data_IF_022718059489
#
_entry.id   IF_022718059489
#
_cell.length_a   1.000
_cell.length_b   1.000
_cell.length_c   1.000
_cell.angle_alpha   90.00
_cell.angle_beta   90.00
_cell.angle_gamma   90.00
#
_symmetry.space_group_name_H-M   'P 1'
#
loop_
_entity.id
_entity.type
_entity.pdbx_description
1 polymer ?
#
# COMPACT_ATOMS: atom_id res chain seq x y z
N UNK A 1 0.05 -23.87 -13.04
CA UNK A 1 1.65 -23.27 -13.54
C UNK A 1 1.50 -21.86 -13.31
N UNK A 2 2.62 -21.18 -13.28
CA UNK A 2 3.95 -21.70 -12.53
C UNK A 2 4.38 -19.96 -12.05
N UNK A 3 5.63 -19.72 -11.51
CA UNK A 3 6.41 -18.31 -11.04
C UNK A 3 5.65 -17.93 -9.85
N UNK A 4 5.45 -18.67 -8.02
CA UNK A 4 6.04 -18.42 -7.35
C UNK A 4 7.51 -18.54 -6.95
N UNK A 5 8.63 -17.71 -7.30
CA UNK A 5 9.81 -17.78 -7.24
C UNK A 5 10.21 -15.94 -7.01
N UNK A 6 9.76 -15.41 -6.34
CA UNK A 6 10.60 -14.09 -6.15
C UNK A 6 11.14 -13.72 -4.69
N UNK A 7 12.38 -14.49 -4.76
CA UNK A 7 13.52 -13.56 -5.21
C UNK A 7 13.53 -12.51 -3.89
N UNK A 8 14.48 -12.70 -2.01
CA UNK A 8 14.66 -12.03 -1.87
C UNK A 8 16.36 -11.47 -2.53
N UNK A 9 16.28 -10.78 -3.43
CA UNK A 9 17.09 -9.95 -3.94
C UNK A 9 17.49 -8.41 -3.53
N UNK A 10 18.26 -8.30 -2.45
CA UNK A 10 18.49 -7.02 -1.72
C UNK A 10 19.27 -6.28 -2.64
N UNK A 11 18.94 -5.42 -3.55
CA UNK A 11 19.64 -4.46 -4.26
C UNK A 11 19.14 -3.19 -4.52
N UNK A 12 19.64 -2.28 -4.80
CA UNK A 12 19.18 -0.92 -4.73
C UNK A 12 18.62 -0.64 -5.93
N UNK A 13 16.65 -0.90 -6.05
CA UNK A 13 15.70 -0.95 -6.87
C UNK A 13 14.91 -1.73 -6.92
N UNK A 14 14.88 -2.72 -5.85
CA UNK A 14 14.01 -3.83 -5.51
C UNK A 14 13.07 -3.18 -4.67
N UNK A 15 12.63 -1.97 -3.83
CA UNK A 15 11.95 -1.30 -2.76
C UNK A 15 10.75 -1.35 -4.10
N UNK A 16 11.41 -0.41 -5.25
CA UNK A 16 10.45 0.53 -6.26
C UNK A 16 9.88 -0.59 -6.71
N UNK A 17 10.30 -2.03 -7.13
CA UNK A 17 9.84 -3.40 -8.04
C UNK A 17 8.59 -3.80 -6.57
N UNK A 18 9.11 -3.50 -5.31
CA UNK A 18 8.01 -4.36 -4.32
C UNK A 18 6.76 -3.20 -4.08
N UNK A 19 6.92 -2.14 -4.14
CA UNK A 19 6.54 -0.77 -3.95
C UNK A 19 5.17 -0.94 -5.21
N UNK A 20 5.74 -1.14 -6.25
CA UNK A 20 4.54 -1.86 -7.52
C UNK A 20 4.21 -2.59 -7.28
N UNK A 21 4.57 -4.03 -6.91
CA UNK A 21 3.97 -5.04 -6.60
C UNK A 21 2.54 -5.06 -5.42
N UNK A 22 3.20 -4.20 -4.67
CA UNK A 22 1.93 -3.76 -3.69
C UNK A 22 1.10 -2.92 -4.48
N UNK A 23 0.90 -2.16 -4.97
CA UNK A 23 0.59 -1.36 -5.71
C UNK A 23 -0.51 -2.18 -6.38
N UNK A 24 0.01 -3.02 -7.39
CA UNK A 24 -0.93 -4.03 -8.16
C UNK A 24 -2.11 -5.02 -7.50
N UNK A 25 -1.27 -5.21 -6.55
CA UNK A 25 -2.12 -6.15 -5.51
C UNK A 25 -3.33 -5.80 -4.74
N UNK A 26 -3.25 -4.75 -4.59
CA UNK A 26 -4.21 -3.63 -3.76
C UNK A 26 -5.60 -3.37 -5.14
N UNK A 27 -4.77 -3.04 -6.35
CA UNK A 27 -5.58 -2.81 -7.19
C UNK A 27 -6.30 -4.01 -8.11
N UNK A 28 -5.80 -5.18 -8.24
CA UNK A 28 -5.95 -6.71 -9.09
C UNK A 28 -7.24 -6.85 -7.74
N UNK A 29 -7.12 -6.59 -6.21
CA UNK A 29 -8.69 -6.70 -5.32
C UNK A 29 -9.71 -5.75 -5.47
N UNK A 30 -9.98 -5.08 -6.15
CA UNK A 30 -10.61 -4.17 -6.48
C UNK A 30 -10.30 -2.58 -6.03
N UNK A 31 -9.37 -2.36 -4.76
CA UNK A 31 -9.36 -0.79 -4.48
C UNK A 31 -8.77 -0.21 -5.68
N UNK A 32 -9.36 0.95 -5.52
CA UNK A 32 -9.06 2.26 -6.02
C UNK A 32 -7.60 2.34 -6.40
N UNK A 33 -7.35 2.65 -7.40
CA UNK A 33 -5.37 3.37 -7.89
C UNK A 33 -4.90 3.81 -6.71
N UNK A 34 -3.78 3.69 -5.86
CA UNK A 34 -3.16 4.49 -4.69
C UNK A 34 -2.56 5.30 -5.80
N UNK A 35 -2.36 7.01 -5.38
CA UNK A 35 -1.03 7.60 -5.38
C UNK A 35 0.31 7.00 -4.83
N UNK A 36 1.05 7.32 -6.07
CA UNK A 36 2.68 6.97 -6.19
C UNK A 36 3.75 8.03 -5.16
N UNK A 37 4.42 7.96 -4.14
CA UNK A 37 5.54 8.63 -3.58
C UNK A 37 4.91 10.12 -3.71
N UNK A 38 3.98 9.92 -2.24
CA UNK A 38 2.45 10.98 -2.48
C UNK A 38 3.26 12.17 -1.42
N UNK A 39 3.60 13.36 -1.97
CA UNK A 39 3.68 14.64 -1.06
C UNK A 39 3.10 14.75 -0.17
N UNK A 40 2.93 14.56 1.56
CA UNK A 40 2.48 15.17 2.59
C UNK A 40 3.45 16.22 3.39
N UNK A 41 2.65 17.27 3.69
CA UNK A 41 2.82 18.41 4.37
C UNK A 41 2.85 17.95 5.45
N UNK A 42 3.21 18.34 6.59
CA UNK A 42 2.77 17.76 7.91
C UNK A 42 2.43 18.96 8.64
N UNK A 43 1.53 19.51 9.69
CA UNK A 43 1.45 20.80 10.49
C UNK A 43 2.50 21.48 11.14
N UNK A 44 3.45 20.74 11.52
CA UNK A 44 5.17 21.32 11.53
C UNK A 44 5.82 22.04 10.80
N UNK A 45 5.11 21.96 9.28
CA UNK A 45 5.98 22.25 8.60
C UNK A 45 6.53 21.46 7.49
N UNK A 46 7.26 20.38 8.18
CA UNK A 46 7.86 19.32 7.66
C UNK A 46 7.35 18.20 6.78
N UNK A 47 8.14 18.11 5.69
CA UNK A 47 7.27 17.12 4.15
C UNK A 47 7.71 15.59 4.26
N UNK A 48 7.47 14.72 4.39
CA UNK A 48 6.89 13.34 4.25
C UNK A 48 6.60 12.65 2.73
N UNK A 49 7.28 12.09 2.16
CA UNK A 49 7.14 11.41 0.69
C UNK A 49 6.49 10.03 1.35
N UNK A 50 4.83 8.99 0.84
CA UNK A 50 4.16 8.23 1.36
C UNK A 50 4.56 7.06 -0.14
N UNK A 51 4.67 6.15 0.16
CA UNK A 51 5.45 5.00 -0.88
C UNK A 51 3.73 4.87 -1.58
N UNK A 52 2.95 4.71 -0.98
CA UNK A 52 1.19 4.44 -1.41
C UNK A 52 0.24 5.25 -0.57
N UNK A 53 -0.40 6.09 -0.94
CA UNK A 53 -1.62 6.89 -0.46
C UNK A 53 -3.28 7.11 -1.16
N UNK A 54 -3.94 6.88 -0.33
CA UNK A 54 -5.10 7.03 -0.52
C UNK A 54 -5.82 8.68 0.69
N UNK A 55 -5.01 9.95 -0.32
CA UNK A 55 -5.62 11.40 0.14
C UNK A 55 -6.30 11.31 0.95
N UNK A 56 -7.65 11.36 0.04
CA UNK A 56 -9.05 11.34 0.40
C UNK A 56 -9.15 10.65 2.05
N UNK A 57 -8.83 9.64 2.01
CA UNK A 57 -9.40 8.16 2.93
C UNK A 57 -7.93 8.45 4.19
N UNK A 58 -7.02 9.70 3.69
CA UNK A 58 -5.68 9.41 4.70
C UNK A 58 -5.34 8.42 5.09
N UNK A 59 -5.03 7.32 3.77
CA UNK A 59 -4.06 6.15 4.57
C UNK A 59 -3.25 5.91 3.47
N UNK A 60 -1.82 5.33 4.54
CA UNK A 60 -0.57 5.61 4.27
C UNK A 60 -0.44 3.94 3.93
N UNK A 61 0.58 3.36 2.96
CA UNK A 61 1.18 2.33 2.57
C UNK A 61 2.31 2.24 2.61
N UNK A 62 3.51 1.56 3.55
CA UNK A 62 4.55 2.21 3.46
C UNK A 62 5.32 0.90 3.36
N UNK A 63 6.07 0.29 2.06
CA UNK A 63 6.76 -1.35 2.33
C UNK A 63 8.05 -0.80 2.92
N UNK A 64 7.89 -1.81 3.56
CA UNK A 64 9.34 -1.74 4.66
C UNK A 64 10.02 -3.63 3.91
N UNK A 65 11.36 -3.12 3.26
CA UNK A 65 12.13 -3.78 2.61
C UNK A 65 13.47 -4.53 3.53
N UNK A 66 13.84 -3.97 4.96
CA UNK A 66 13.81 -4.20 5.84
C UNK A 66 14.57 -3.44 7.12
N UNK A 67 14.27 -3.18 8.38
CA UNK A 67 14.50 -2.51 9.03
C UNK A 67 16.18 -2.66 9.65
N UNK A 68 16.38 -1.66 9.30
CA UNK A 68 17.78 -1.28 9.57
C UNK A 68 17.66 -0.55 11.39
N UNK A 69 18.18 -1.47 12.12
CA UNK A 69 18.12 -0.82 13.58
C UNK A 69 18.65 0.40 14.22
N UNK A 70 19.05 0.77 13.08
CA UNK A 70 19.68 2.72 13.52
C UNK A 70 19.04 3.52 13.27
N UNK A 71 17.85 3.10 12.19
CA UNK A 71 16.40 4.15 11.46
C UNK A 71 15.21 3.98 12.17
N UNK A 72 15.19 2.60 13.54
CA UNK A 72 13.73 2.53 14.05
C UNK A 72 13.05 3.78 14.92
N UNK A 73 14.24 4.63 14.99
CA UNK A 73 13.82 5.66 16.31
C UNK A 73 13.22 7.06 15.50
N UNK A 74 13.86 7.10 14.02
CA UNK A 74 13.28 8.13 13.22
C UNK A 74 12.48 7.55 12.66
N UNK A 75 12.00 6.79 12.01
CA UNK A 75 10.80 5.70 11.74
C UNK A 75 9.62 5.83 12.34
N UNK A 76 9.59 5.27 13.76
CA UNK A 76 9.13 5.34 14.50
C UNK A 76 8.23 6.78 15.10
N UNK A 77 9.23 7.66 15.13
CA UNK A 77 8.77 9.72 15.26
C UNK A 77 8.04 10.04 14.00
N UNK A 78 8.62 9.51 12.44
CA UNK A 78 7.79 10.02 11.67
C UNK A 78 6.48 9.26 11.20
N UNK A 79 6.06 7.86 11.75
CA UNK A 79 4.40 7.04 11.86
C UNK A 79 4.05 7.99 12.72
N UNK A 80 4.15 8.06 14.01
CA UNK A 80 3.80 9.22 14.91
C UNK A 80 3.22 10.29 14.38
N UNK A 81 4.33 11.24 13.64
CA UNK A 81 3.67 12.57 13.39
C UNK A 81 2.31 12.14 12.01
N UNK A 82 2.71 11.32 11.07
CA UNK A 82 1.64 11.24 9.87
C UNK A 82 0.23 10.82 10.68
N UNK A 83 0.56 9.26 11.96
CA UNK A 83 -0.32 9.19 12.49
C UNK A 83 -1.42 10.64 13.38
N UNK A 84 -0.40 11.96 14.03
CA UNK A 84 -1.43 12.48 14.36
C UNK A 84 -1.92 13.86 13.74
N UNK A 85 -1.96 13.20 12.22
CA UNK A 85 -2.24 14.23 11.10
C UNK A 85 -3.83 13.32 10.95
N UNK A 86 -3.88 12.50 11.37
CA UNK A 86 -5.05 11.04 11.31
C UNK A 86 -5.28 10.34 10.22
N UNK A 87 -4.04 9.99 9.63
CA UNK A 87 -3.33 8.77 9.22
C UNK A 87 -3.26 7.60 9.47
N UNK A 88 -4.06 6.74 8.75
CA UNK A 88 -3.90 5.71 8.78
C UNK A 88 -2.88 4.56 8.59
N UNK A 89 -1.77 4.12 8.87
CA UNK A 89 -0.47 3.33 8.23
C UNK A 89 -0.08 2.11 8.23
N UNK A 90 0.07 1.73 7.04
CA UNK A 90 0.10 0.33 7.03
C UNK A 90 1.34 0.16 6.86
N UNK A 91 2.18 -0.58 7.47
CA UNK A 91 3.58 -0.94 6.95
C UNK A 91 3.66 -3.01 6.17
N UNK A 92 4.17 -2.88 5.13
CA UNK A 92 3.90 -3.94 4.55
C UNK A 92 5.11 -4.48 4.23
N UNK A 93 5.71 -5.63 5.04
CA UNK A 93 7.06 -6.26 5.03
C UNK A 93 7.15 -7.32 3.47
N UNK A 94 8.30 -7.47 3.15
CA UNK A 94 8.92 -8.47 2.27
C UNK A 94 8.06 -10.10 2.38
N UNK A 95 8.09 -10.47 3.38
CA UNK A 95 7.48 -11.67 4.04
C UNK A 95 5.76 -11.70 4.33
N UNK A 96 5.20 -10.41 4.27
CA UNK A 96 4.04 -10.86 4.10
C UNK A 96 3.12 -11.03 2.91
N UNK A 97 4.29 -10.06 1.80
CA UNK A 97 3.91 -9.91 0.41
C UNK A 97 4.24 -11.64 -0.38
N UNK A 98 4.94 -12.36 0.65
CA UNK A 98 5.62 -13.46 0.18
C UNK A 98 4.74 -14.28 0.05
N UNK A 99 3.72 -14.15 1.20
CA UNK A 99 2.63 -15.46 1.82
C UNK A 99 1.53 -14.89 1.07
N UNK A 100 0.30 -15.68 0.51
CA UNK A 100 -0.70 -15.45 0.04
C UNK A 100 -1.79 -15.21 1.30
N UNK A 101 -1.67 -15.53 2.58
CA UNK A 101 -2.59 -15.22 3.52
C UNK A 101 -2.45 -13.81 4.30
N UNK A 102 -0.99 -13.47 4.38
CA UNK A 102 -0.54 -12.41 4.98
C UNK A 102 -0.64 -11.26 3.86
N UNK A 103 -0.88 -11.12 2.43
CA UNK A 103 -0.52 -10.78 1.88
C UNK A 103 -2.35 -10.19 1.41
N UNK A 104 -3.04 -10.96 1.33
CA UNK A 104 -4.87 -11.36 1.44
C UNK A 104 -5.19 -10.29 2.68
N UNK A 105 -4.94 -10.32 4.26
CA UNK A 105 -4.48 -9.76 5.08
C UNK A 105 -4.12 -8.24 4.73
N UNK A 106 -3.09 -8.06 4.41
CA UNK A 106 -3.23 -6.79 3.80
C UNK A 106 -4.09 -5.89 3.27
N UNK A 107 -4.62 -6.27 2.15
CA UNK A 107 -5.67 -6.17 1.26
C UNK A 107 -6.89 -5.80 2.29
N UNK A 108 -7.19 -6.97 3.03
CA UNK A 108 -8.16 -7.19 3.56
C UNK A 108 -8.62 -5.83 4.50
N UNK A 109 -7.33 -5.44 5.35
CA UNK A 109 -7.20 -4.22 6.45
C UNK A 109 -7.50 -2.87 5.44
N UNK A 110 -6.55 -2.73 4.47
CA UNK A 110 -6.70 -1.27 3.79
C UNK A 110 -7.88 -1.33 3.02
N UNK A 111 -8.39 -2.45 2.68
CA UNK A 111 -9.95 -1.99 1.94
C UNK A 111 -11.07 -1.95 2.82
N UNK A 112 -10.82 -2.59 4.39
CA UNK A 112 -12.35 -2.29 5.51
C UNK A 112 -11.61 -0.34 6.05
N UNK A 113 -10.36 -0.28 5.81
CA UNK A 113 -10.23 1.31 6.31
C UNK A 113 -10.75 1.92 5.20
N UNK A 114 -10.54 2.14 3.74
CA UNK A 114 -11.36 2.57 2.50
C UNK A 114 -12.45 2.53 3.14
N UNK A 115 -13.56 1.46 3.14
CA UNK A 115 -14.75 1.30 3.43
C UNK A 115 -14.96 2.12 4.47
N UNK A 116 -14.26 1.63 5.64
CA UNK A 116 -14.58 3.34 6.99
C UNK A 116 -14.73 4.46 6.83
N UNK A 117 -13.93 5.07 5.67
CA UNK A 117 -13.43 6.25 5.62
C UNK A 117 -14.47 6.96 4.37
N UNK A 118 -15.00 5.97 3.47
CA UNK A 118 -15.62 6.67 2.20
C UNK A 118 -16.95 6.05 2.05
N UNK A 119 -17.60 5.03 3.01
CA UNK A 119 -18.66 4.45 2.93
C UNK A 119 -18.99 3.26 1.16
N UNK A 120 -17.78 3.54 0.60
CA UNK A 120 -17.63 2.53 -0.58
C UNK A 120 -16.81 0.96 -0.27
N UNK A 121 -17.34 -0.17 -0.45
CA UNK A 121 -16.77 -1.16 -0.25
C UNK A 121 -16.35 -1.83 -1.68
N UNK A 122 -14.85 -1.80 -1.94
CA UNK A 122 -14.36 -1.88 -2.83
C UNK A 122 -13.76 -3.91 -3.12
N UNK A 123 -13.40 -4.02 -2.21
CA UNK A 123 -13.03 -5.57 -1.84
C UNK A 123 -13.40 -6.85 -2.73
N UNK A 124 -12.86 -7.16 -3.77
CA UNK A 124 -12.80 -8.15 -4.41
C UNK A 124 -13.04 -9.80 -4.09
N UNK A 125 -13.91 -10.60 -3.83
CA UNK A 125 -13.48 -12.11 -3.41
C UNK A 125 -12.60 -12.47 -4.22
N UNK A 126 -12.04 -12.10 -5.07
CA UNK A 126 -10.87 -13.26 -6.27
C UNK A 126 -10.33 -11.73 -6.57
N UNK A 127 -9.13 -12.18 -6.75
CA UNK A 127 -8.19 -11.02 -7.46
C UNK A 127 -8.00 -10.95 -9.10
N UNK A 128 -9.06 -10.14 -9.30
CA UNK A 128 -8.25 -10.01 -10.80
C UNK A 128 -7.25 -10.46 -12.07
N UNK A 129 -7.22 -10.83 -13.11
CA UNK A 129 -5.94 -11.02 -14.01
C UNK A 129 -5.56 -9.75 -14.25
N UNK A 130 -4.19 -9.54 -14.74
CA UNK A 130 -3.16 -8.37 -14.87
C UNK A 130 -3.98 -7.56 -16.16
N UNK A 131 -4.54 -8.58 -16.91
CA UNK A 131 -5.54 -8.01 -18.07
C UNK A 131 -6.54 -7.31 -17.74
N UNK A 132 -7.08 -7.50 -17.07
CA UNK A 132 -8.51 -7.52 -15.90
C UNK A 132 -7.95 -6.04 -15.14
N UNK A 133 -7.01 -6.05 -14.82
CA UNK A 133 -6.33 -4.78 -13.86
C UNK A 133 -5.94 -3.89 -15.09
N UNK A 134 -5.56 -4.16 -15.84
CA UNK A 134 -4.80 -3.14 -17.18
C UNK A 134 -6.15 -2.53 -17.67
N UNK A 135 -7.51 -3.20 -17.70
CA UNK A 135 -8.72 -2.31 -18.73
C UNK A 135 -8.91 -1.23 -17.78
N UNK A 136 -8.74 0.15 -18.59
CA UNK A 136 -9.24 2.05 -17.49
C UNK A 136 -10.85 1.93 -17.73
N UNK A 137 -11.62 1.04 -17.85
CA UNK A 137 -13.16 0.90 -17.23
C UNK A 137 -13.59 0.66 -16.04
N UNK A 138 -12.87 0.96 -15.50
CA UNK A 138 -12.90 1.22 -13.76
C UNK A 138 -13.29 2.39 -13.22
N UNK A 139 -13.18 3.16 -14.09
CA UNK A 139 -14.22 4.71 -13.97
C UNK A 139 -15.64 4.14 -13.46
N UNK A 140 -16.11 3.16 -13.50
CA UNK A 140 -17.51 3.75 -13.87
C UNK A 140 -18.11 2.65 -12.42
N UNK A 141 -17.73 2.18 -11.48
CA UNK A 141 -18.27 1.07 -10.40
C UNK A 141 -18.36 2.16 -9.56
N UNK A 142 -19.18 3.30 -9.68
CA UNK A 142 -19.71 4.26 -8.96
C UNK A 142 -20.90 4.60 -9.47
N UNK A 143 -21.91 3.98 -9.02
CA UNK A 143 -23.58 3.61 -9.86
C UNK A 143 -24.11 3.52 -8.32
#
# INVERSE_FOLDING_TARGET
MKCRKALPLMAQGTDSVAETMLRLILIRYGLPIPCVNYQLVLRDGSLVFLDLAYPEAKIDIEYDGRHHRYQWARDAQRTMKIRAEGWEYFQVTSEMLSDDEQMFMVVVLVARCLKERTGKDYLLPQPLTLEQAADQRRAVWHG
#
